data_IF_420778805381
#
_entry.id   IF_420778805381
#
_cell.length_a   1.000
_cell.length_b   1.000
_cell.length_c   1.000
_cell.angle_alpha   90.00
_cell.angle_beta   90.00
_cell.angle_gamma   90.00
#
_symmetry.space_group_name_H-M   'P 1'
#
loop_
_entity.id
_entity.type
_entity.pdbx_description
1 polymer ?
#
# COMPACT_ATOMS: atom_id res chain seq x y z
N UNK A 1 51.76 45.79 14.18
CA UNK A 1 50.35 45.30 14.98
C UNK A 1 49.74 45.74 14.72
N UNK A 2 48.58 45.59 13.78
CA UNK A 2 47.16 45.90 13.73
C UNK A 2 46.01 45.05 13.91
N UNK A 3 45.42 44.71 14.56
CA UNK A 3 44.23 44.05 15.26
C UNK A 3 43.10 44.27 13.99
N UNK A 4 42.48 43.45 13.22
CA UNK A 4 41.55 42.92 12.47
C UNK A 4 40.78 42.42 13.55
N UNK A 5 39.66 42.67 13.97
CA UNK A 5 38.36 41.97 14.23
C UNK A 5 37.55 41.07 13.13
N UNK A 6 37.13 40.00 13.18
CA UNK A 6 36.06 39.41 12.12
C UNK A 6 34.90 39.95 12.26
N UNK A 7 34.66 40.21 11.24
CA UNK A 7 32.95 40.44 10.77
C UNK A 7 31.73 39.39 11.50
N UNK A 8 31.03 39.11 12.35
CA UNK A 8 30.10 38.12 12.19
C UNK A 8 28.44 38.69 11.48
N UNK A 9 27.96 37.74 10.95
CA UNK A 9 26.86 37.91 10.26
C UNK A 9 25.77 37.66 11.57
N UNK A 10 24.74 38.60 11.09
CA UNK A 10 23.42 38.05 12.25
C UNK A 10 22.59 37.39 10.99
N UNK A 11 22.74 36.24 11.96
CA UNK A 11 21.81 35.39 11.22
C UNK A 11 20.32 35.64 11.51
N UNK A 12 19.44 36.22 10.34
CA UNK A 12 18.07 36.84 10.70
C UNK A 12 17.46 35.27 10.57
N UNK A 13 16.64 34.53 11.98
CA UNK A 13 16.13 33.78 11.81
C UNK A 13 14.45 34.03 11.09
N UNK A 14 13.97 32.80 10.59
CA UNK A 14 13.07 32.65 9.63
C UNK A 14 12.02 32.17 10.36
N UNK A 15 11.00 32.55 11.51
CA UNK A 15 10.08 32.36 12.21
C UNK A 15 9.03 31.56 11.51
N UNK A 16 9.03 30.22 11.49
CA UNK A 16 7.83 29.34 10.78
C UNK A 16 6.79 29.52 11.40
N UNK A 17 5.79 29.82 10.89
CA UNK A 17 4.23 29.91 11.35
C UNK A 17 3.72 28.33 11.13
N UNK A 18 3.91 27.61 12.21
CA UNK A 18 2.87 26.62 12.54
C UNK A 18 1.93 26.02 12.41
N UNK A 19 1.78 25.92 11.37
CA UNK A 19 0.02 25.38 11.21
C UNK A 19 -0.52 24.55 12.71
N UNK A 20 -1.94 24.76 13.41
CA UNK A 20 -1.91 23.54 14.09
C UNK A 20 -2.58 22.67 13.68
N UNK A 21 -2.25 21.64 13.62
CA UNK A 21 -2.94 20.17 13.52
C UNK A 21 -3.96 20.09 14.31
N UNK A 22 -5.01 19.74 13.29
CA UNK A 22 -6.62 19.29 14.17
C UNK A 22 -6.75 18.13 14.17
N UNK A 23 -6.30 17.67 15.55
CA UNK A 23 -6.43 16.37 16.02
C UNK A 23 -7.80 16.08 16.15
N UNK A 24 -7.83 14.78 15.64
CA UNK A 24 -9.39 13.98 16.19
C UNK A 24 -9.13 13.42 17.42
N UNK A 25 -10.41 14.00 17.81
CA UNK A 25 -11.07 12.97 19.05
C UNK A 25 -11.62 12.12 18.87
N UNK A 26 -11.05 11.04 19.24
CA UNK A 26 -11.23 9.44 18.78
C UNK A 26 -12.45 9.49 20.41
N UNK A 27 -13.86 9.45 20.02
CA UNK A 27 -14.73 9.18 21.10
C UNK A 27 -14.64 6.91 21.18
N UNK A 28 -14.40 6.73 21.98
CA UNK A 28 -14.45 5.04 22.15
C UNK A 28 -15.73 4.93 22.60
N UNK A 29 -16.72 4.74 21.28
CA UNK A 29 -17.88 3.80 21.55
C UNK A 29 -17.25 2.32 21.79
N UNK A 30 -17.90 1.86 23.12
CA UNK A 30 -18.26 0.00 23.01
C UNK A 30 -18.82 -0.62 22.11
N UNK A 31 -18.12 -1.49 21.15
CA UNK A 31 -19.13 -2.68 20.61
C UNK A 31 -18.01 -2.86 19.72
N UNK A 32 -18.23 -4.04 19.88
CA UNK A 32 -17.16 -5.24 18.93
C UNK A 32 -17.73 -5.66 16.93
N UNK A 33 -17.59 -4.08 16.56
CA UNK A 33 -17.31 -4.08 15.07
C UNK A 33 -16.60 -3.43 15.03
N UNK A 34 -16.12 -3.55 13.99
CA UNK A 34 -14.59 -3.19 13.21
C UNK A 34 -15.10 -2.01 12.44
N UNK A 35 -14.65 -0.86 12.85
CA UNK A 35 -14.64 0.57 12.75
C UNK A 35 -14.32 0.20 11.46
N UNK A 36 -14.65 0.48 10.07
CA UNK A 36 -14.07 1.13 8.78
C UNK A 36 -13.03 2.27 9.04
N UNK A 37 -12.07 2.02 8.77
CA UNK A 37 -10.37 2.78 8.94
C UNK A 37 -10.69 3.98 8.01
N UNK A 38 -10.72 5.37 8.66
CA UNK A 38 -10.83 6.57 7.90
C UNK A 38 -8.68 6.99 7.48
N UNK A 39 -7.95 6.46 8.47
CA UNK A 39 -6.88 6.72 8.62
C UNK A 39 -6.07 5.48 7.29
N UNK A 40 -5.06 6.21 7.25
CA UNK A 40 -3.82 5.15 6.70
C UNK A 40 -3.74 4.08 7.33
N UNK A 41 -3.48 2.93 6.61
CA UNK A 41 -3.08 1.35 7.18
C UNK A 41 -1.60 1.27 6.30
N UNK A 42 -0.71 1.15 7.57
CA UNK A 42 0.43 0.41 7.10
C UNK A 42 0.82 -0.72 7.47
N UNK A 43 0.76 -2.00 6.81
CA UNK A 43 0.90 -3.11 7.26
C UNK A 43 2.18 -3.83 7.23
N UNK A 44 3.51 -4.40 8.45
CA UNK A 44 4.81 -5.04 7.87
C UNK A 44 4.32 -6.33 8.01
N UNK A 45 4.64 -6.95 6.63
CA UNK A 45 4.10 -8.30 6.98
C UNK A 45 5.07 -9.45 7.25
N UNK A 46 4.82 -10.48 8.12
CA UNK A 46 5.74 -11.30 8.84
C UNK A 46 6.27 -11.01 9.85
N UNK A 47 5.04 -9.92 10.27
CA UNK A 47 6.15 -9.31 11.85
C UNK A 47 5.08 -9.49 12.91
N UNK A 48 5.44 -8.84 13.93
CA UNK A 48 4.89 -8.32 15.55
C UNK A 48 5.31 -6.79 15.63
N UNK A 49 3.94 -6.28 16.47
CA UNK A 49 4.56 -4.87 17.29
C UNK A 49 4.67 -3.78 15.85
N UNK A 50 4.56 -3.14 16.71
CA UNK A 50 4.81 -1.32 16.18
C UNK A 50 6.44 -1.18 15.49
N UNK A 51 6.75 -0.31 14.49
CA UNK A 51 7.98 -0.11 13.92
C UNK A 51 8.07 1.21 13.21
N UNK A 52 8.71 1.94 13.18
CA UNK A 52 9.04 3.43 12.10
C UNK A 52 9.77 2.98 11.56
N UNK A 53 9.27 3.49 10.10
CA UNK A 53 10.64 3.55 9.14
C UNK A 53 11.25 4.72 8.78
N UNK A 54 12.25 5.07 8.01
CA UNK A 54 13.31 5.81 8.07
C UNK A 54 12.48 7.19 7.72
N UNK A 55 11.36 7.44 7.53
CA UNK A 55 10.29 8.89 6.89
C UNK A 55 9.43 8.64 8.46
N UNK A 56 10.14 8.26 9.97
CA UNK A 56 9.15 7.83 10.70
C UNK A 56 7.47 7.41 10.64
N UNK A 57 6.93 6.78 9.52
CA UNK A 57 6.04 6.59 9.54
C UNK A 57 5.89 4.92 10.32
N UNK A 58 4.68 5.00 11.08
CA UNK A 58 4.45 3.95 12.07
C UNK A 58 3.90 2.86 11.40
N UNK A 59 4.74 1.33 10.88
CA UNK A 59 3.78 0.02 10.51
C UNK A 59 3.29 -0.67 11.55
N UNK A 60 2.22 -1.70 11.37
CA UNK A 60 1.71 -2.50 11.91
C UNK A 60 2.26 -3.78 11.93
N UNK A 61 2.73 -4.95 12.48
CA UNK A 61 2.90 -5.97 12.54
C UNK A 61 1.86 -6.72 12.42
N UNK A 62 1.81 -7.98 11.34
CA UNK A 62 0.80 -8.47 10.86
C UNK A 62 0.34 -9.22 11.71
N UNK A 63 1.07 -10.46 12.47
CA UNK A 63 1.52 -10.98 13.53
C UNK A 63 0.47 -10.85 14.47
N UNK A 64 -0.72 -9.64 14.78
CA UNK A 64 -1.23 -9.78 15.65
C UNK A 64 -2.25 -8.36 15.22
N UNK A 65 -2.05 -8.09 14.42
CA UNK A 65 -2.79 -6.84 13.13
C UNK A 65 -4.38 -7.44 13.52
N UNK A 66 -5.11 -6.29 13.89
CA UNK A 66 -6.66 -5.80 13.26
C UNK A 66 -7.31 -6.23 12.66
N UNK A 67 -6.23 -6.51 11.30
CA UNK A 67 -6.94 -7.03 9.62
C UNK A 67 -5.99 -7.96 10.11
N UNK A 68 -5.63 -9.35 10.67
CA UNK A 68 -4.88 -10.23 10.20
C UNK A 68 -4.88 -11.12 11.81
N UNK A 69 -6.03 -11.19 12.47
CA UNK A 69 -6.07 -11.47 14.00
C UNK A 69 -6.16 -13.35 13.59
N UNK A 70 -6.04 -13.99 12.13
CA UNK A 70 -5.08 -15.25 12.48
C UNK A 70 -4.59 -15.62 10.78
N UNK A 71 -3.75 -14.97 10.73
CA UNK A 71 -2.47 -15.10 9.72
C UNK A 71 -2.54 -16.45 9.41
N UNK A 72 -2.49 -16.74 8.36
CA UNK A 72 -2.05 -17.90 7.84
C UNK A 72 -0.71 -17.26 7.06
N UNK A 73 0.06 -18.69 6.60
CA UNK A 73 1.73 -18.30 6.08
C UNK A 73 2.90 -18.32 7.05
N UNK A 74 4.09 -18.18 6.57
CA UNK A 74 4.64 -18.38 7.48
C UNK A 74 6.05 -16.45 7.56
N UNK A 75 6.09 -16.47 8.43
CA UNK A 75 6.98 -15.70 9.00
C UNK A 75 8.68 -15.65 8.70
N UNK A 76 8.87 -15.07 7.52
CA UNK A 76 10.08 -15.19 7.14
C UNK A 76 11.07 -13.68 7.24
N UNK A 77 12.50 -13.71 7.56
CA UNK A 77 13.25 -12.44 7.77
C UNK A 77 14.06 -12.76 6.35
N UNK A 78 14.38 -11.07 5.59
CA UNK A 78 14.97 -11.46 4.21
C UNK A 78 16.82 -12.18 4.77
N UNK A 79 16.87 -12.62 3.82
CA UNK A 79 18.32 -13.11 3.96
C UNK A 79 19.51 -12.29 4.21
N UNK A 80 19.26 -11.19 3.15
CA UNK A 80 20.34 -10.37 2.73
C UNK A 80 19.82 -9.05 3.27
N UNK A 81 20.55 -7.57 3.50
CA UNK A 81 20.08 -6.58 3.67
C UNK A 81 20.58 -6.10 2.62
N UNK A 82 20.00 -5.18 1.53
CA UNK A 82 20.62 -4.50 0.51
C UNK A 82 20.71 -3.08 0.97
N UNK A 83 21.85 -2.19 1.04
CA UNK A 83 22.76 -1.06 1.07
C UNK A 83 21.21 -0.08 0.61
N UNK A 84 20.93 -0.70 -0.60
CA UNK A 84 20.13 0.53 -1.62
C UNK A 84 18.44 0.58 -1.08
N UNK A 85 18.72 -0.43 0.39
CA UNK A 85 16.85 -0.29 0.85
C UNK A 85 16.56 1.30 1.99
N UNK A 86 15.50 1.72 1.23
CA UNK A 86 15.65 3.46 2.09
C UNK A 86 15.05 2.95 3.21
N UNK A 87 15.18 2.36 3.94
CA UNK A 87 14.71 1.41 5.32
C UNK A 87 14.92 0.01 5.62
N UNK A 88 15.61 -0.88 6.68
CA UNK A 88 14.72 -1.83 6.98
C UNK A 88 13.51 -2.28 6.77
N UNK A 89 12.36 -1.44 7.27
CA UNK A 89 10.88 -1.64 7.21
C UNK A 89 10.27 -0.20 6.12
N UNK A 90 9.59 -1.58 5.41
CA UNK A 90 8.92 -2.92 5.64
C UNK A 90 9.78 -3.96 4.85
N UNK A 91 10.57 -3.58 4.34
CA UNK A 91 11.57 -5.02 3.55
C UNK A 91 12.00 -5.55 3.94
N UNK A 92 12.87 -6.22 5.66
CA UNK A 92 13.29 -7.29 5.94
C UNK A 92 12.89 -7.99 6.56
N UNK A 93 11.02 -7.79 6.45
CA UNK A 93 9.86 -8.75 6.74
C UNK A 93 9.26 -9.30 5.62
N UNK A 94 9.19 -10.72 5.64
CA UNK A 94 7.80 -10.56 4.90
C UNK A 94 7.19 -11.86 5.42
N UNK A 95 5.72 -12.12 4.97
CA UNK A 95 5.09 -13.22 5.07
C UNK A 95 4.83 -13.97 3.79
N UNK A 96 5.21 -14.82 3.86
CA UNK A 96 5.14 -16.24 2.85
C UNK A 96 3.90 -17.18 2.74
N UNK A 97 3.25 -17.39 2.00
CA UNK A 97 2.12 -18.58 1.31
C UNK A 97 2.41 -18.91 0.55
N UNK A 98 2.20 -20.72 0.81
CA UNK A 98 2.22 -21.81 0.23
C UNK A 98 1.13 -22.21 -0.61
N UNK A 99 -0.61 -21.61 -0.26
CA UNK A 99 -1.65 -21.65 -0.44
C UNK A 99 -2.09 -20.00 -0.63
N UNK A 100 -3.40 -19.91 -1.04
CA UNK A 100 -4.24 -18.30 -1.33
C UNK A 100 -4.63 -18.42 -0.17
N UNK A 101 -4.06 -17.41 0.58
CA UNK A 101 -4.37 -16.09 1.66
C UNK A 101 -5.13 -14.69 1.26
N UNK A 102 -5.79 -14.47 1.87
CA UNK A 102 -6.82 -13.09 1.95
C UNK A 102 -6.47 -12.49 2.96
N UNK A 103 -5.98 -11.18 3.16
CA UNK A 103 -6.17 -9.98 3.90
C UNK A 103 -7.39 -9.27 3.87
N UNK A 104 -8.43 -9.39 4.85
CA UNK A 104 -9.70 -8.40 4.68
C UNK A 104 -9.05 -7.21 5.85
N UNK A 105 -9.28 -5.97 4.89
CA UNK A 105 -9.13 -4.36 5.69
C UNK A 105 -10.60 -3.97 5.26
N UNK A 106 -11.17 -3.79 6.78
CA UNK A 106 -12.41 -2.81 7.41
C UNK A 106 -12.06 -1.25 6.82
N UNK A 107 -12.47 -1.08 5.52
CA UNK A 107 -12.39 0.42 5.11
C UNK A 107 -13.40 1.36 4.57
N UNK A 108 -13.18 2.50 4.51
CA UNK A 108 -14.34 3.32 4.18
C UNK A 108 -14.40 2.63 2.75
N UNK A 109 -15.99 2.80 2.07
CA UNK A 109 -16.09 2.62 0.69
C UNK A 109 -15.87 4.12 -0.12
N UNK A 110 -15.29 3.91 -1.52
CA UNK A 110 -14.20 5.17 -1.88
C UNK A 110 -12.81 5.16 -2.59
N UNK A 111 -12.59 5.34 -3.19
CA UNK A 111 -11.38 5.73 -3.49
C UNK A 111 -9.78 5.51 -2.62
N UNK A 112 -9.36 4.61 -2.81
CA UNK A 112 -7.85 4.40 -2.59
C UNK A 112 -6.62 4.31 -3.05
N UNK A 113 -5.27 4.59 -2.69
CA UNK A 113 -4.31 4.05 -3.20
C UNK A 113 -3.52 2.80 -2.51
N UNK A 114 -3.56 1.84 -2.79
CA UNK A 114 -2.87 0.59 -2.09
C UNK A 114 -1.58 -0.02 -3.00
N UNK A 115 -0.74 0.09 -1.88
CA UNK A 115 0.55 0.08 -2.46
C UNK A 115 1.39 -1.48 -1.72
N UNK A 116 2.14 -2.22 -2.67
CA UNK A 116 2.31 -3.50 -2.21
C UNK A 116 4.07 -3.57 -2.48
N UNK A 117 4.36 -3.54 -1.12
CA UNK A 117 5.85 -3.83 -1.34
C UNK A 117 7.01 -5.11 -1.08
N UNK A 118 7.77 -5.47 -2.03
CA UNK A 118 8.43 -6.24 -2.05
C UNK A 118 9.99 -6.15 -2.52
N UNK A 119 10.64 -7.54 -1.68
CA UNK A 119 12.26 -7.47 -1.58
C UNK A 119 12.00 -8.41 -2.03
N UNK A 120 12.76 -9.16 -3.15
CA UNK A 120 13.54 -10.37 -3.63
C UNK A 120 14.58 -10.83 -3.10
N UNK A 121 14.80 -11.06 -2.11
CA UNK A 121 15.38 -12.08 -1.60
C UNK A 121 15.13 -13.80 -1.28
N UNK A 122 15.97 -14.45 -0.79
CA UNK A 122 16.03 -15.63 -0.15
C UNK A 122 14.77 -15.02 1.51
N UNK A 123 13.78 -16.16 1.83
CA UNK A 123 13.38 -15.72 2.70
C UNK A 123 13.29 -17.26 3.83
N UNK A 124 14.39 -18.04 4.45
CA UNK A 124 14.62 -19.06 4.65
C UNK A 124 14.87 -20.14 3.75
N UNK A 125 14.35 -21.28 3.48
CA UNK A 125 14.15 -22.10 2.24
C UNK A 125 13.12 -21.59 1.35
N UNK A 126 12.95 -20.26 0.92
CA UNK A 126 12.33 -19.61 0.23
C UNK A 126 12.74 -19.00 -0.82
N UNK A 127 13.53 -19.64 -1.90
CA UNK A 127 13.73 -19.05 -2.99
C UNK A 127 13.68 -17.87 -3.79
N UNK A 128 14.25 -16.40 -4.21
CA UNK A 128 13.64 -15.70 -5.02
C UNK A 128 13.21 -16.01 -5.94
N UNK A 129 13.52 -16.73 -6.69
CA UNK A 129 12.66 -17.10 -8.46
C UNK A 129 11.83 -18.09 -7.76
N UNK A 130 11.76 -18.54 -7.00
CA UNK A 130 10.32 -19.51 -6.65
C UNK A 130 9.39 -18.49 -6.45
N UNK A 131 9.12 -17.32 -6.36
CA UNK A 131 8.34 -16.79 -6.15
C UNK A 131 7.66 -16.05 -7.33
N UNK A 132 6.34 -17.00 -7.71
CA UNK A 132 5.36 -16.70 -8.93
C UNK A 132 3.98 -16.66 -8.65
N UNK A 133 3.26 -15.63 -8.60
CA UNK A 133 2.22 -15.63 -7.68
C UNK A 133 1.07 -14.39 -8.36
N UNK A 134 0.01 -14.37 -8.31
CA UNK A 134 -1.01 -13.82 -8.33
C UNK A 134 -1.78 -12.92 -7.52
N UNK A 135 -1.77 -11.39 -7.46
CA UNK A 135 -2.79 -10.77 -6.31
C UNK A 135 -3.93 -10.21 -7.13
N UNK A 136 -4.88 -10.09 -6.13
CA UNK A 136 -6.46 -9.68 -6.68
C UNK A 136 -7.17 -9.18 -5.24
N UNK A 137 -7.68 -8.16 -5.35
CA UNK A 137 -8.05 -6.79 -4.72
C UNK A 137 -9.52 -6.97 -5.34
N UNK A 138 -10.54 -7.84 -4.36
CA UNK A 138 -11.59 -7.92 -4.39
C UNK A 138 -11.80 -8.85 -5.56
N UNK A 139 -12.45 -8.29 -7.11
CA UNK A 139 -12.78 -8.84 -8.25
C UNK A 139 -11.40 -8.73 -9.01
N UNK A 140 -10.92 -7.65 -8.75
CA UNK A 140 -9.78 -7.23 -9.23
C UNK A 140 -8.34 -7.62 -9.73
N UNK A 141 -8.00 -8.05 -11.12
CA UNK A 141 -6.39 -9.16 -10.54
C UNK A 141 -5.90 -7.62 -10.67
N UNK A 142 -4.43 -7.47 -9.81
CA UNK A 142 -3.82 -6.84 -9.55
C UNK A 142 -2.16 -6.76 -10.49
N UNK A 143 -1.71 -8.19 -10.18
CA UNK A 143 -0.99 -9.29 -10.09
C UNK A 143 -1.19 -10.53 -10.98
N UNK A 144 -0.91 -10.60 -11.95
CA UNK A 144 -0.97 -12.20 -12.97
C UNK A 144 0.61 -12.69 -12.96
N UNK A 145 0.82 -14.19 -12.19
CA UNK A 145 1.80 -14.70 -12.68
C UNK A 145 3.28 -13.47 -12.22
N UNK A 146 3.13 -12.99 -11.21
CA UNK A 146 3.82 -12.13 -11.17
C UNK A 146 5.39 -12.22 -10.33
N UNK A 147 6.38 -12.29 -10.84
CA UNK A 147 7.67 -12.43 -10.41
C UNK A 147 8.64 -11.29 -10.06
N UNK A 148 8.89 -11.04 -8.78
CA UNK A 148 9.62 -9.91 -8.16
C UNK A 148 10.69 -9.77 -8.70
N UNK A 149 11.28 -11.30 -8.33
CA UNK A 149 12.84 -11.12 -9.00
C UNK A 149 13.27 -10.84 -9.58
N UNK A 150 12.77 -11.13 -11.02
CA UNK A 150 12.44 -10.86 -12.79
C UNK A 150 12.83 -9.73 -12.89
N UNK A 151 11.33 -8.65 -11.81
CA UNK A 151 10.78 -7.60 -12.27
C UNK A 151 11.87 -6.88 -11.53
N UNK A 152 12.60 -6.89 -10.76
CA UNK A 152 13.99 -6.07 -10.11
C UNK A 152 14.91 -6.44 -10.96
N UNK A 153 15.25 -7.26 -10.93
CA UNK A 153 16.45 -7.41 -11.91
C UNK A 153 16.39 -6.42 -13.17
N UNK A 154 15.02 -7.01 -14.06
CA UNK A 154 14.92 -6.29 -15.37
C UNK A 154 15.02 -4.14 -15.14
N UNK A 155 14.62 -4.21 -14.17
CA UNK A 155 14.54 -2.97 -13.61
C UNK A 155 15.35 -1.99 -12.63
N UNK A 156 16.76 -3.05 -12.82
CA UNK A 156 17.73 -2.34 -11.63
C UNK A 156 17.43 -2.23 -10.39
N UNK A 157 16.90 -2.48 -9.81
CA UNK A 157 16.13 -1.87 -8.34
C UNK A 157 16.21 -3.65 -7.39
N UNK A 158 16.70 -2.50 -6.18
CA UNK A 158 16.69 -3.89 -4.69
C UNK A 158 15.26 -4.41 -4.46
N UNK A 159 14.42 -3.71 -4.70
CA UNK A 159 12.98 -3.68 -4.24
C UNK A 159 12.07 -2.98 -5.41
N UNK A 160 11.02 -3.33 -5.26
CA UNK A 160 9.72 -3.13 -5.67
C UNK A 160 8.53 -2.47 -4.88
N UNK A 161 8.08 -1.19 -5.46
CA UNK A 161 6.98 -1.18 -5.35
C UNK A 161 5.72 -0.92 -5.61
N UNK A 162 4.68 -1.69 -5.84
CA UNK A 162 3.53 -1.50 -7.02
C UNK A 162 2.26 -0.74 -6.08
N UNK A 163 2.25 0.46 -6.95
CA UNK A 163 0.81 1.15 -6.83
C UNK A 163 -0.24 0.81 -7.77
N UNK A 164 -1.16 0.72 -6.90
CA UNK A 164 -2.97 0.67 -7.40
C UNK A 164 -3.50 1.87 -6.99
N UNK A 165 -4.57 2.38 -7.90
CA UNK A 165 -5.94 2.74 -7.16
C UNK A 165 -7.05 2.28 -7.55
N UNK A 166 -7.38 1.97 -6.51
CA UNK A 166 -8.59 1.22 -6.29
C UNK A 166 -9.92 1.84 -6.01
N UNK A 167 -11.19 1.33 -6.05
CA UNK A 167 -12.42 1.99 -5.72
C UNK A 167 -12.77 0.85 -4.80
N UNK A 168 -13.19 0.86 -3.58
CA UNK A 168 -14.03 0.19 -2.62
C UNK A 168 -15.33 -0.05 -2.24
N UNK A 169 -16.07 -0.92 -3.24
CA UNK A 169 -17.47 -0.32 -2.83
C UNK A 169 -18.55 -1.04 -1.73
N UNK A 170 -17.94 -1.92 -1.51
CA UNK A 170 -18.39 -3.19 -0.02
C UNK A 170 -17.89 -3.13 1.56
N UNK A 171 -17.10 -1.59 1.65
CA UNK A 171 -16.96 -1.50 3.06
C UNK A 171 -15.60 -2.60 3.60
N UNK A 172 -15.21 -3.29 2.55
CA UNK A 172 -13.79 -4.41 2.87
C UNK A 172 -13.21 -4.09 1.59
N UNK A 173 -11.84 -4.00 1.97
CA UNK A 173 -10.62 -4.27 0.62
C UNK A 173 -10.11 -5.72 1.06
N UNK A 174 -10.56 -6.65 0.40
CA UNK A 174 -10.21 -7.99 0.47
C UNK A 174 -8.91 -8.16 -0.74
N UNK A 175 -7.37 -8.47 -0.36
CA UNK A 175 -6.43 -8.85 -0.73
C UNK A 175 -5.79 -9.96 -0.62
N UNK A 176 -6.03 -10.80 -1.84
CA UNK A 176 -6.21 -12.41 -2.03
C UNK A 176 -4.41 -12.52 -2.98
N UNK A 177 -3.36 -12.97 -2.41
CA UNK A 177 -2.08 -13.70 -2.87
C UNK A 177 -2.21 -15.31 -3.01
N UNK A 178 -2.03 -15.56 -4.14
CA UNK A 178 -2.47 -16.38 -4.55
C UNK A 178 -1.04 -16.85 -5.82
N UNK A 179 -0.36 -18.41 -5.06
CA UNK A 179 0.99 -18.81 -5.50
C UNK A 179 0.43 -19.68 -7.03
N UNK A 180 1.09 -19.58 -7.88
CA UNK A 180 0.80 -20.06 -9.20
C UNK A 180 0.89 -21.23 -9.22
N UNK A 181 -0.10 -21.94 -10.02
CA UNK A 181 0.27 -23.63 -10.40
C UNK A 181 1.46 -24.42 -10.47
N UNK A 182 1.93 -25.27 -9.86
CA UNK A 182 2.97 -25.97 -10.16
C UNK A 182 3.59 -25.85 -11.84
N UNK A 183 3.84 -25.33 -12.97
CA UNK A 183 4.22 -25.80 -14.32
C UNK A 183 5.40 -26.93 -14.51
N UNK A 184 4.96 -28.00 -15.09
CA UNK A 184 5.79 -28.65 -15.47
C UNK A 184 6.94 -27.97 -16.87
N UNK A 185 6.77 -26.93 -16.82
CA UNK A 185 7.76 -26.01 -18.07
C UNK A 185 8.96 -25.18 -17.09
N UNK A 186 8.63 -24.83 -15.67
CA UNK A 186 9.81 -24.22 -15.11
C UNK A 186 10.65 -25.06 -14.32
N UNK A 187 11.21 -26.03 -14.57
CA UNK A 187 12.01 -27.39 -14.25
C UNK A 187 12.31 -27.65 -12.47
N UNK A 188 11.01 -26.72 -12.28
CA UNK A 188 11.03 -26.33 -10.65
C UNK A 188 10.09 -27.34 -9.84
N UNK A 189 10.52 -28.49 -9.83
CA UNK A 189 10.18 -29.53 -8.91
C UNK A 189 9.47 -29.11 -7.17
N UNK A 190 9.67 -27.74 -7.10
CA UNK A 190 9.04 -27.36 -6.00
C UNK A 190 8.40 -26.59 -6.20
N UNK A 191 7.17 -26.33 -5.61
CA UNK A 191 6.28 -25.30 -5.68
C UNK A 191 6.12 -24.09 -5.51
N UNK A 192 5.55 -23.21 -5.92
CA UNK A 192 5.93 -21.75 -6.18
C UNK A 192 5.04 -21.22 -4.65
N UNK A 193 5.14 -20.00 -4.47
CA UNK A 193 4.87 -19.47 -3.28
C UNK A 193 4.75 -17.66 -3.47
N UNK A 194 3.45 -17.01 -2.63
CA UNK A 194 3.55 -16.12 -3.21
C UNK A 194 4.20 -15.00 -1.55
N UNK A 195 4.49 -14.15 -1.84
CA UNK A 195 4.67 -13.28 -0.27
C UNK A 195 4.79 -11.27 -0.51
N UNK A 196 4.70 -11.06 0.38
CA UNK A 196 4.43 -9.51 0.57
C UNK A 196 5.35 -9.20 1.94
N UNK A 197 6.13 -7.79 1.80
CA UNK A 197 6.76 -7.73 3.06
C UNK A 197 6.07 -6.31 3.12
N UNK A 198 4.86 -5.83 2.71
CA UNK A 198 4.52 -4.12 3.28
C UNK A 198 3.31 -4.03 2.36
N UNK A 199 1.92 -3.86 3.19
CA UNK A 199 0.83 -3.72 2.45
C UNK A 199 0.04 -2.14 2.82
N UNK A 200 0.44 -0.90 1.76
CA UNK A 200 -0.08 0.30 2.35
C UNK A 200 -1.51 0.54 1.80
N UNK A 201 -2.31 0.74 2.78
CA UNK A 201 -3.72 1.45 2.20
C UNK A 201 -3.50 2.59 2.69
N UNK A 202 -4.43 3.82 1.59
CA UNK A 202 -3.87 5.30 1.69
C UNK A 202 -5.35 5.75 0.97
N UNK A 203 -6.72 5.88 2.01
CA UNK A 203 -7.80 6.71 1.56
C UNK A 203 -7.42 8.03 0.89
N UNK A 204 -8.27 8.30 -0.23
CA UNK A 204 -8.02 9.56 -1.09
C UNK A 204 -9.15 10.22 -1.78
N UNK A 205 -9.40 11.23 -2.22
CA UNK A 205 -10.21 12.13 -2.35
C UNK A 205 -10.45 11.24 -4.25
N UNK A 206 -11.29 10.93 -4.63
CA UNK A 206 -11.48 10.54 -6.43
C UNK A 206 -11.16 11.67 -7.16
N UNK A 207 -9.79 11.68 -7.74
CA UNK A 207 -9.19 12.81 -8.35
C UNK A 207 -8.99 12.14 -9.90
N UNK A 208 -9.74 10.82 -10.55
CA UNK A 208 -9.51 10.42 -11.76
C UNK A 208 -10.94 10.62 -11.97
N UNK A 209 -12.16 11.46 -11.44
CA UNK A 209 -13.44 11.74 -12.30
C UNK A 209 -12.96 12.49 -13.22
N UNK A 210 -13.84 12.13 -14.65
CA UNK A 210 -14.50 13.33 -15.51
C UNK A 210 -14.60 14.22 -14.90
N UNK A 211 -14.19 16.20 -14.90
CA UNK A 211 -14.95 16.65 -14.38
C UNK A 211 -15.94 17.25 -15.09
N UNK A 212 -17.20 16.86 -14.47
CA UNK A 212 -18.70 17.50 -14.83
C UNK A 212 -18.37 19.00 -15.51
N UNK A 213 -18.25 19.61 -16.92
CA UNK A 213 -17.69 20.50 -16.97
C UNK A 213 -19.09 21.70 -16.93
N UNK A 214 -18.64 22.34 -15.90
CA UNK A 214 -19.88 23.67 -15.65
C UNK A 214 -19.88 24.32 -16.58
N UNK A 215 -20.78 24.73 -17.20
CA UNK A 215 -20.92 25.69 -17.57
C UNK A 215 -20.60 27.11 -16.97
N UNK A 216 -20.51 28.24 -17.48
CA UNK A 216 -19.83 29.46 -17.01
C UNK A 216 -21.24 30.50 -16.39
N UNK A 217 -22.62 29.67 -16.87
CA UNK A 217 -23.52 30.18 -16.38
C UNK A 217 -24.39 28.77 -15.58
N UNK A 218 -23.68 28.06 -14.87
CA UNK A 218 -24.40 26.96 -14.03
C UNK A 218 -25.52 26.20 -14.50
N UNK A 219 -25.08 26.33 -15.81
CA UNK A 219 -26.14 24.67 -16.37
C UNK A 219 -25.60 23.48 -16.80
N UNK A 220 -26.31 22.38 -16.59
CA UNK A 220 -25.80 20.99 -16.31
C UNK A 220 -25.39 20.57 -17.80
N UNK A 221 -24.02 20.25 -18.36
CA UNK A 221 -23.62 20.36 -19.36
C UNK A 221 -24.14 18.88 -20.72
N UNK A 222 -25.25 18.88 -20.10
CA UNK A 222 -25.99 17.31 -21.49
C UNK A 222 -26.07 18.08 -22.58
N UNK A 223 -25.69 17.69 -22.95
CA UNK A 223 -25.42 18.25 -24.92
C UNK A 223 -26.68 17.92 -25.83
N UNK A 224 -27.46 17.14 -24.84
CA UNK A 224 -28.92 16.75 -25.82
C UNK A 224 -29.93 16.13 -24.38
N UNK A 225 -30.57 17.03 -23.96
CA UNK A 225 -31.56 16.68 -23.29
C UNK A 225 -32.48 16.21 -24.18
N UNK A 226 -33.23 14.62 -24.14
CA UNK A 226 -34.47 14.41 -25.04
C UNK A 226 -35.45 14.93 -24.90
N UNK A 227 -36.18 15.43 -25.32
CA UNK A 227 -37.43 16.37 -25.18
C UNK A 227 -38.11 15.50 -25.79
N UNK A 228 -39.03 14.47 -25.62
CA UNK A 228 -39.88 13.90 -25.88
C UNK A 228 -41.02 14.85 -26.71
N UNK A 229 -41.14 14.80 -28.42
CA UNK A 229 -42.12 15.41 -28.89
C UNK A 229 -43.73 15.13 -28.04
N UNK A 230 -43.65 16.43 -27.33
CA UNK A 230 -45.72 16.31 -27.03
C UNK A 230 -45.70 17.45 -26.12
N UNK A 231 -44.20 18.47 -25.22
CA UNK A 231 -44.96 19.54 -24.41
C UNK A 231 -45.71 20.48 -24.84
N UNK A 232 -46.40 20.90 -25.40
CA UNK A 232 -47.12 22.81 -25.46
C UNK A 232 -46.64 23.42 -24.16
N UNK A 233 -46.26 24.68 -24.17
CA UNK A 233 -46.31 25.68 -23.48
C UNK A 233 -47.25 25.97 -22.76
#
# INVERSE_FOLDING_TARGET
MANLQPYHPVLATLQCLTLPALLPVAVAAGGNATAASAAPIFLRCGASGVQSDSNNRSWDGDGSSRFAPSVKGVEAAASYQDPSLPSPVPYMAARVFTSNYTYSFPVSAGRMFLRLYFYPVAYGSYAASAAYFGVTANDLILLDKFNSSQTALASTFAYIVREFSVNVTSGSLDLTFAPSPPSSSSGQNNGTYAFVNGIEIVPTPDIFTTPTPSLVDGGDPNPFPWIPPGGSR
#
